data_IF_583034450313
#
_entry.id   IF_583034450313
#
_cell.length_a   1.000
_cell.length_b   1.000
_cell.length_c   1.000
_cell.angle_alpha   90.00
_cell.angle_beta   90.00
_cell.angle_gamma   90.00
#
_symmetry.space_group_name_H-M   'P 1'
#
loop_
_entity.id
_entity.type
_entity.pdbx_description
1 polymer ?
#
# COMPACT_ATOMS: atom_id res chain seq x y z
N UNK A 1 -69.76 54.71 -5.80
CA UNK A 1 -68.61 55.44 -5.12
C UNK A 1 -67.29 54.21 -4.69
N UNK A 2 -66.28 54.30 -4.73
CA UNK A 2 -65.16 54.95 -3.74
C UNK A 2 -65.02 54.05 -2.80
N UNK A 3 -64.25 53.34 -2.56
CA UNK A 3 -62.96 53.75 -1.89
C UNK A 3 -61.81 52.61 -2.23
N UNK A 4 -60.81 52.66 -2.74
CA UNK A 4 -59.32 52.15 -2.68
C UNK A 4 -58.47 52.79 -1.02
N UNK A 5 -58.03 51.61 -0.63
CA UNK A 5 -56.54 51.57 -0.57
C UNK A 5 -56.09 50.07 -0.28
N UNK A 6 -55.26 49.33 -0.87
CA UNK A 6 -53.58 49.50 -0.49
C UNK A 6 -53.20 48.41 1.03
N UNK A 7 -52.71 47.54 1.10
CA UNK A 7 -51.42 47.01 1.55
C UNK A 7 -50.73 46.00 0.82
N UNK A 8 -49.47 45.96 0.65
CA UNK A 8 -48.58 44.96 0.02
C UNK A 8 -47.81 44.30 1.19
N UNK A 9 -47.44 42.82 0.54
CA UNK A 9 -45.97 42.44 1.18
C UNK A 9 -45.93 41.16 -0.27
N UNK A 10 -44.71 40.87 -0.74
CA UNK A 10 -44.53 40.35 -1.96
C UNK A 10 -43.17 39.45 -0.77
N UNK A 11 -43.12 37.89 -1.00
CA UNK A 11 -42.42 37.19 -0.65
C UNK A 11 -41.69 35.65 -1.67
N UNK A 12 -40.71 35.89 -2.39
CA UNK A 12 -40.44 35.05 -3.28
C UNK A 12 -39.88 33.86 -2.74
N UNK A 13 -39.87 32.31 -3.11
CA UNK A 13 -39.24 31.39 -2.63
C UNK A 13 -38.64 31.21 -4.02
N UNK A 14 -37.04 31.36 -4.13
CA UNK A 14 -35.81 30.49 -4.75
C UNK A 14 -35.93 29.01 -4.37
N UNK A 15 -35.92 28.12 -5.41
CA UNK A 15 -35.67 26.78 -4.84
C UNK A 15 -34.50 26.60 -5.37
N UNK A 16 -33.26 26.39 -4.18
CA UNK A 16 -32.35 25.93 -4.22
C UNK A 16 -31.88 24.48 -4.70
N UNK A 17 -31.85 24.38 -6.26
CA UNK A 17 -31.42 22.81 -6.78
C UNK A 17 -30.15 22.78 -5.83
N UNK A 18 -30.17 21.67 -4.60
CA UNK A 18 -28.98 20.88 -4.32
C UNK A 18 -28.31 20.28 -5.31
N UNK A 19 -27.11 20.51 -5.60
CA UNK A 19 -26.51 19.63 -6.68
C UNK A 19 -25.76 18.62 -5.58
N UNK A 20 -26.42 17.65 -5.75
CA UNK A 20 -25.54 16.39 -5.07
C UNK A 20 -24.59 16.06 -6.04
N UNK A 21 -22.91 16.17 -5.57
CA UNK A 21 -22.13 15.41 -6.16
C UNK A 21 -22.39 14.00 -5.87
N UNK A 22 -22.48 13.45 -7.11
CA UNK A 22 -22.66 12.35 -7.73
C UNK A 22 -21.06 11.73 -7.76
N UNK A 23 -20.71 10.62 -6.68
CA UNK A 23 -19.36 10.32 -6.83
C UNK A 23 -19.42 9.59 -8.44
N UNK A 24 -19.52 10.09 -8.98
CA UNK A 24 -18.74 9.06 -10.50
C UNK A 24 -18.16 7.73 -9.61
N UNK A 25 -18.71 6.19 -10.42
CA UNK A 25 -17.51 5.07 -10.09
C UNK A 25 -16.64 5.58 -11.11
N UNK A 26 -15.81 6.38 -10.45
CA UNK A 26 -14.21 6.47 -10.97
C UNK A 26 -12.76 5.32 -10.70
N UNK A 27 -12.24 4.87 -11.01
CA UNK A 27 -11.03 4.10 -10.80
C UNK A 27 -10.88 4.86 -9.11
N UNK A 28 -10.67 3.91 -8.13
CA UNK A 28 -9.76 4.27 -6.78
C UNK A 28 -8.75 5.16 -7.16
N UNK A 29 -9.23 6.51 -6.73
CA UNK A 29 -7.83 7.33 -7.21
C UNK A 29 -7.34 7.35 -5.84
N UNK A 30 -6.33 7.03 -6.17
CA UNK A 30 -5.14 6.81 -4.97
C UNK A 30 -4.40 8.18 -4.85
N UNK A 31 -4.40 8.68 -3.30
CA UNK A 31 -3.84 9.92 -3.22
C UNK A 31 -2.28 10.27 -3.14
N UNK A 32 -1.27 10.78 -3.24
CA UNK A 32 -0.39 11.10 -2.78
C UNK A 32 -0.30 11.19 -1.42
N UNK A 33 0.90 10.83 -0.91
CA UNK A 33 1.26 11.37 0.76
C UNK A 33 2.50 10.62 1.00
N UNK A 34 2.87 10.71 2.50
CA UNK A 34 4.07 10.46 3.13
C UNK A 34 3.50 9.97 4.51
N UNK A 35 3.56 8.58 4.80
CA UNK A 35 2.65 7.63 5.89
C UNK A 35 4.10 7.40 6.65
N UNK A 36 4.42 7.43 8.05
CA UNK A 36 5.34 7.18 8.77
C UNK A 36 5.05 6.40 9.69
N UNK A 37 5.93 4.92 10.30
CA UNK A 37 4.89 4.08 11.21
C UNK A 37 6.55 3.76 11.93
N UNK A 38 6.26 3.81 13.44
CA UNK A 38 6.83 2.81 14.69
C UNK A 38 6.67 1.64 14.55
N UNK A 39 7.93 0.52 14.13
CA UNK A 39 7.76 -0.76 14.10
C UNK A 39 8.13 -1.23 15.67
N UNK A 40 7.20 -1.79 15.97
CA UNK A 40 7.21 -2.93 17.16
C UNK A 40 7.25 -4.53 16.69
N UNK A 41 8.05 -5.39 17.91
CA UNK A 41 7.82 -6.62 17.92
C UNK A 41 6.61 -7.13 18.29
N UNK A 42 5.89 -8.22 17.68
CA UNK A 42 4.50 -8.65 18.05
C UNK A 42 4.63 -9.90 18.93
N UNK A 43 5.50 -11.15 17.97
CA UNK A 43 5.59 -11.77 18.32
C UNK A 43 7.14 -12.79 17.95
N UNK A 44 7.77 -13.53 18.38
CA UNK A 44 8.70 -13.74 18.07
C UNK A 44 8.76 -15.69 18.52
N UNK A 45 9.11 -16.49 17.95
CA UNK A 45 9.87 -18.05 17.91
C UNK A 45 10.70 -18.01 18.76
N UNK A 46 10.89 -18.49 19.82
CA UNK A 46 12.19 -19.34 20.24
C UNK A 46 13.11 -19.48 19.42
N UNK A 47 12.46 -20.03 18.34
CA UNK A 47 13.78 -20.68 17.41
C UNK A 47 14.05 -19.69 16.27
N UNK A 48 14.08 -18.27 16.73
CA UNK A 48 14.14 -16.86 15.68
C UNK A 48 15.60 -16.66 16.54
N UNK A 49 15.89 -16.46 17.39
CA UNK A 49 16.36 -16.11 18.25
C UNK A 49 16.18 -14.55 18.71
N UNK A 50 15.10 -13.86 18.24
CA UNK A 50 14.75 -12.88 18.29
C UNK A 50 14.03 -12.02 19.99
N UNK A 51 15.07 -11.67 20.23
CA UNK A 51 14.36 -10.69 21.92
C UNK A 51 13.89 -9.86 21.44
N UNK A 52 13.78 -8.79 21.28
CA UNK A 52 13.40 -7.81 20.84
C UNK A 52 13.40 -6.90 19.18
N UNK A 53 12.35 -6.24 18.92
CA UNK A 53 12.50 -5.36 17.48
C UNK A 53 11.89 -4.26 17.66
N UNK A 54 12.88 -3.08 16.82
CA UNK A 54 11.94 -1.72 17.05
C UNK A 54 12.82 -1.60 15.76
N UNK A 55 11.83 -0.52 15.08
CA UNK A 55 12.32 0.61 13.89
C UNK A 55 11.34 1.57 13.10
N UNK A 56 11.89 1.53 12.19
CA UNK A 56 10.51 2.76 11.72
C UNK A 56 10.67 2.70 10.54
N UNK A 57 9.39 2.91 9.53
CA UNK A 57 8.89 2.81 8.19
C UNK A 57 8.43 3.95 7.56
N UNK A 58 9.10 4.50 6.64
CA UNK A 58 8.61 5.84 5.96
C UNK A 58 8.30 5.08 4.16
N UNK A 59 7.29 5.17 4.27
CA UNK A 59 6.51 4.97 3.18
C UNK A 59 5.87 6.30 1.86
N UNK A 60 6.31 6.30 0.87
CA UNK A 60 5.96 7.79 0.17
C UNK A 60 5.59 7.28 -1.32
N UNK A 61 4.05 7.89 -1.56
CA UNK A 61 3.83 7.52 -2.67
C UNK A 61 3.35 8.87 -3.51
N UNK A 62 3.74 9.06 -4.91
CA UNK A 62 3.11 10.19 -5.42
C UNK A 62 2.77 9.96 -7.03
N UNK A 63 2.60 10.90 -7.30
CA UNK A 63 1.80 10.32 -9.05
C UNK A 63 0.44 10.18 -9.43
N UNK A 64 0.32 10.17 -10.43
CA UNK A 64 -1.00 9.89 -11.07
C UNK A 64 -1.18 9.12 -12.19
N UNK A 65 -2.35 8.83 -12.76
CA UNK A 65 -2.89 8.13 -13.93
C UNK A 65 -1.94 8.01 -15.17
N UNK A 66 -1.41 9.64 -15.38
CA UNK A 66 -0.80 10.21 -16.84
C UNK A 66 0.48 10.32 -16.08
N UNK A 67 1.23 10.39 -15.04
CA UNK A 67 2.63 10.38 -15.09
C UNK A 67 3.41 9.36 -14.19
N UNK A 68 2.20 8.22 -14.09
CA UNK A 68 2.33 6.94 -13.37
C UNK A 68 2.49 7.61 -11.88
N UNK A 69 3.14 6.52 -11.11
CA UNK A 69 3.32 6.65 -9.83
C UNK A 69 4.81 5.99 -9.49
N UNK A 70 4.99 6.91 -8.72
CA UNK A 70 6.61 6.63 -7.29
C UNK A 70 6.09 6.38 -6.29
N UNK A 71 7.38 4.98 -5.90
CA UNK A 71 7.27 4.89 -4.42
C UNK A 71 8.66 4.65 -4.11
N UNK A 72 8.65 5.67 -3.05
CA UNK A 72 10.24 5.46 -2.60
C UNK A 72 9.38 4.77 -0.70
N UNK A 73 9.87 3.68 -0.08
CA UNK A 73 10.04 2.86 0.74
C UNK A 73 11.12 2.98 1.43
N UNK A 74 11.13 3.56 3.04
CA UNK A 74 12.40 2.64 4.18
C UNK A 74 12.03 2.37 5.00
N UNK A 75 12.46 1.33 5.02
CA UNK A 75 11.85 0.27 5.90
C UNK A 75 14.21 0.13 7.30
N UNK A 76 13.35 0.10 8.15
CA UNK A 76 14.74 0.35 9.26
C UNK A 76 14.26 -0.22 10.50
N UNK A 77 14.80 -1.82 10.43
CA UNK A 77 14.41 -2.29 12.06
C UNK A 77 16.24 -2.75 12.44
N UNK A 78 15.90 -2.65 14.10
CA UNK A 78 17.25 -3.02 15.43
C UNK A 78 16.48 -4.27 15.46
N UNK A 79 17.36 -4.89 15.63
CA UNK A 79 17.05 -6.71 16.38
C UNK A 79 17.66 -7.12 17.21
N UNK A 80 17.22 -7.26 18.60
CA UNK A 80 18.09 -8.01 19.32
C UNK A 80 17.79 -9.26 19.42
N UNK A 81 18.84 -10.03 19.75
CA UNK A 81 19.00 -11.22 19.60
C UNK A 81 19.86 -12.08 20.93
N UNK A 82 19.21 -13.07 21.27
CA UNK A 82 19.84 -13.18 22.52
C UNK A 82 21.17 -14.05 22.57
N UNK A 83 21.90 -14.70 21.44
CA UNK A 83 23.60 -15.10 21.76
C UNK A 83 24.49 -13.90 20.32
N UNK A 84 23.33 -13.29 19.64
CA UNK A 84 24.62 -12.33 18.55
C UNK A 84 24.48 -10.74 19.18
N UNK A 85 25.24 -9.75 18.37
CA UNK A 85 25.01 -8.54 19.20
C UNK A 85 23.85 -7.95 18.10
N UNK A 86 23.34 -6.85 18.49
CA UNK A 86 22.47 -6.46 17.85
C UNK A 86 22.56 -5.85 16.55
N UNK A 87 21.56 -6.37 15.25
CA UNK A 87 21.74 -6.03 14.15
C UNK A 87 20.68 -4.85 13.98
N UNK A 88 21.41 -4.08 12.76
CA UNK A 88 20.27 -2.60 12.15
C UNK A 88 20.52 -3.25 10.78
N UNK A 89 18.93 -3.14 10.37
CA UNK A 89 18.70 -3.21 8.69
C UNK A 89 18.22 -2.25 8.52
N UNK A 90 18.66 -1.78 7.70
CA UNK A 90 17.81 -0.57 6.86
C UNK A 90 17.64 -0.69 4.87
N UNK A 91 16.51 -1.18 4.54
CA UNK A 91 15.90 -1.21 3.43
C UNK A 91 15.36 -0.03 2.78
N UNK A 92 16.04 0.01 1.41
CA UNK A 92 15.70 1.17 0.71
C UNK A 92 15.43 0.91 -0.56
N UNK A 93 14.01 1.25 -1.02
CA UNK A 93 13.11 0.89 -1.94
C UNK A 93 12.72 2.04 -3.07
N UNK A 94 12.98 2.16 -4.17
CA UNK A 94 12.57 3.35 -4.87
C UNK A 94 11.93 2.70 -6.17
N UNK A 95 10.79 2.61 -6.08
CA UNK A 95 9.99 2.08 -7.56
C UNK A 95 9.22 3.53 -8.20
N UNK A 96 9.31 2.39 -9.82
CA UNK A 96 7.86 3.32 -10.17
C UNK A 96 7.30 2.88 -11.66
N UNK A 97 6.05 2.68 -11.61
CA UNK A 97 5.12 2.23 -11.74
C UNK A 97 4.14 3.06 -13.52
N UNK A 98 4.61 2.79 -14.43
CA UNK A 98 3.77 3.42 -15.59
C UNK A 98 2.05 3.54 -15.29
N UNK A 99 1.47 4.77 -15.61
CA UNK A 99 -0.23 4.89 -15.50
C UNK A 99 -1.27 3.77 -16.15
N UNK A 100 -0.24 3.05 -17.08
CA UNK A 100 -1.41 2.11 -17.79
C UNK A 100 -0.98 0.70 -16.90
N UNK A 101 -0.01 0.84 -15.90
CA UNK A 101 0.20 -0.47 -15.35
C UNK A 101 0.95 -1.56 -16.18
N UNK A 102 1.79 -1.15 -17.27
CA UNK A 102 2.46 -2.37 -18.09
C UNK A 102 3.76 -1.96 -17.87
N UNK A 103 4.67 -1.29 -17.05
CA UNK A 103 6.19 -1.18 -16.94
C UNK A 103 6.51 -0.80 -15.49
N UNK A 104 7.06 -1.61 -14.80
CA UNK A 104 7.75 -1.77 -13.13
C UNK A 104 9.42 -1.47 -13.38
N UNK A 105 9.63 -0.22 -12.70
CA UNK A 105 11.36 -0.21 -12.55
C UNK A 105 11.42 -0.11 -11.15
N UNK A 106 12.56 -0.53 -10.50
CA UNK A 106 12.36 -0.87 -8.84
C UNK A 106 14.48 -1.01 -8.82
N UNK A 107 14.66 -0.22 -7.24
CA UNK A 107 15.64 -0.44 -7.11
C UNK A 107 15.93 -0.51 -5.80
N UNK A 108 16.22 -1.96 -5.06
CA UNK A 108 16.45 -2.12 -3.45
C UNK A 108 17.97 -2.15 -3.37
N UNK A 109 18.08 -1.58 -2.02
CA UNK A 109 19.23 -1.66 -1.66
C UNK A 109 18.99 -1.83 -0.04
N UNK A 110 19.93 -2.92 0.68
CA UNK A 110 20.23 -3.60 1.89
C UNK A 110 21.34 -2.86 2.67
N UNK A 111 21.34 -2.28 3.32
CA UNK A 111 22.41 -1.72 3.90
C UNK A 111 22.18 -2.61 5.54
N UNK A 112 23.10 -3.12 5.90
CA UNK A 112 23.61 -4.05 7.38
C UNK A 112 24.14 -3.66 8.03
N UNK A 113 23.99 -2.64 9.06
CA UNK A 113 24.98 -2.18 10.25
C UNK A 113 26.00 -1.00 9.25
N UNK A 114 24.94 -0.39 8.24
CA UNK A 114 25.43 1.20 7.89
C UNK A 114 26.27 0.36 6.63
N UNK A 115 26.54 -0.88 6.40
CA UNK A 115 27.20 -1.00 5.41
C UNK A 115 26.01 -1.96 3.92
N UNK A 116 26.75 -1.04 2.93
CA UNK A 116 25.86 -1.95 1.59
C UNK A 116 25.95 -3.43 1.07
N UNK A 117 25.17 -3.84 1.74
CA UNK A 117 25.11 -5.52 1.28
C UNK A 117 24.30 -6.55 0.47
N UNK A 118 23.54 -5.81 -0.08
CA UNK A 118 22.50 -5.86 -1.11
C UNK A 118 22.03 -4.83 -1.71
N UNK A 119 22.21 -4.91 -3.35
CA UNK A 119 21.60 -4.26 -4.27
C UNK A 119 20.88 -4.98 -5.31
N UNK A 120 19.48 -4.75 -5.52
CA UNK A 120 18.71 -5.27 -6.84
C UNK A 120 18.03 -4.28 -7.61
N UNK A 121 18.39 -4.03 -8.67
CA UNK A 121 17.97 -2.85 -9.56
C UNK A 121 17.32 -3.83 -11.02
N UNK A 122 16.11 -3.49 -11.33
CA UNK A 122 15.99 -3.89 -12.74
C UNK A 122 14.68 -3.29 -13.50
N UNK A 123 14.44 -3.43 -14.26
CA UNK A 123 12.72 -3.31 -15.01
C UNK A 123 12.06 -4.42 -15.91
N UNK A 124 10.61 -4.52 -14.93
CA UNK A 124 9.80 -5.16 -15.44
C UNK A 124 8.47 -5.03 -16.42
N UNK A 125 8.30 -5.58 -17.37
CA UNK A 125 7.27 -5.11 -18.37
C UNK A 125 6.14 -6.66 -18.37
N UNK A 126 4.92 -5.75 -18.23
CA UNK A 126 3.80 -7.03 -18.59
C UNK A 126 3.88 -7.73 -20.24
N UNK A 127 4.03 -8.47 -20.73
CA UNK A 127 3.94 -8.83 -22.25
C UNK A 127 2.21 -9.41 -22.50
N UNK A 128 1.63 -10.19 -23.39
CA UNK A 128 0.62 -10.96 -23.47
C UNK A 128 0.88 -12.08 -22.40
N UNK A 129 1.38 -12.81 -22.30
CA UNK A 129 0.85 -14.07 -21.36
C UNK A 129 2.24 -14.08 -20.24
N UNK A 130 3.07 -12.91 -19.98
CA UNK A 130 4.48 -13.20 -19.19
C UNK A 130 4.73 -11.78 -18.34
N UNK A 131 5.31 -11.72 -17.78
CA UNK A 131 6.33 -11.13 -16.69
C UNK A 131 7.53 -10.85 -17.32
N UNK A 132 7.98 -10.12 -17.68
CA UNK A 132 9.39 -9.74 -18.55
C UNK A 132 10.11 -9.43 -17.49
N UNK A 133 11.51 -9.73 -17.24
CA UNK A 133 12.34 -8.60 -16.16
C UNK A 133 13.89 -8.77 -16.80
N UNK A 134 14.63 -7.31 -16.02
CA UNK A 134 15.53 -7.29 -16.70
C UNK A 134 16.45 -6.86 -15.66
N UNK A 135 17.05 -7.16 -15.07
CA UNK A 135 17.86 -7.00 -14.28
C UNK A 135 19.20 -6.65 -14.51
N UNK A 136 19.59 -5.54 -13.92
CA UNK A 136 21.30 -4.80 -14.05
C UNK A 136 22.11 -5.09 -12.85
N UNK A 137 21.02 -5.23 -11.47
CA UNK A 137 22.37 -5.56 -10.24
C UNK A 137 21.53 -6.42 -9.25
N UNK A 138 21.84 -7.43 -9.47
CA UNK A 138 23.60 -7.40 -8.72
C UNK A 138 24.23 -7.70 -9.82
N UNK A 139 23.80 -8.89 -10.50
CA UNK A 139 24.06 -8.65 -12.50
C UNK A 139 23.14 -8.83 -13.05
N UNK A 140 23.83 -9.08 -14.30
CA UNK A 140 22.53 -8.51 -15.53
C UNK A 140 22.07 -10.07 -16.05
N UNK A 141 20.86 -9.80 -16.05
CA UNK A 141 20.00 -11.02 -16.36
C UNK A 141 18.48 -10.67 -16.60
N UNK A 142 18.10 -11.36 -17.56
CA UNK A 142 17.10 -11.57 -18.43
C UNK A 142 15.88 -13.04 -17.71
N UNK A 143 14.76 -12.71 -17.25
CA UNK A 143 13.99 -13.75 -16.81
C UNK A 143 12.29 -13.53 -17.79
N UNK A 144 11.68 -14.81 -18.27
CA UNK A 144 10.10 -14.53 -18.17
C UNK A 144 9.46 -15.15 -17.39
N UNK A 145 9.00 -14.45 -16.33
CA UNK A 145 7.92 -15.23 -15.54
C UNK A 145 6.57 -15.43 -15.86
N UNK A 146 5.74 -15.94 -14.76
CA UNK A 146 3.96 -15.80 -15.39
C UNK A 146 4.24 -14.42 -15.28
N UNK A 147 2.54 -14.65 -16.24
CA UNK A 147 1.95 -13.04 -16.17
C UNK A 147 1.43 -12.54 -14.69
N UNK A 148 1.81 -11.08 -14.55
CA UNK A 148 1.43 -11.21 -13.39
C UNK A 148 0.42 -9.67 -12.94
N UNK A 149 0.67 -9.02 -11.98
CA UNK A 149 0.48 -7.01 -12.24
C UNK A 149 1.59 -6.52 -10.89
N UNK A 150 1.58 -5.69 -11.00
CA UNK A 150 2.44 -4.21 -10.30
C UNK A 150 1.76 -3.97 -8.94
N UNK A 151 2.68 -3.57 -8.33
CA UNK A 151 1.91 -3.04 -6.77
C UNK A 151 1.08 -1.99 -6.59
N UNK A 152 1.12 -0.99 -7.72
CA UNK A 152 -0.09 -0.21 -7.53
C UNK A 152 -1.27 -0.56 -8.26
N UNK A 153 -1.01 -1.44 -8.91
CA UNK A 153 -2.32 -1.73 -10.41
C UNK A 153 -2.68 -2.33 -9.20
N UNK A 154 -2.37 -3.50 -8.00
CA UNK A 154 -2.70 -4.72 -7.51
C UNK A 154 -3.50 -3.69 -6.12
N UNK A 155 -3.34 -2.59 -5.71
CA UNK A 155 -3.82 -1.48 -4.58
C UNK A 155 -5.22 -1.38 -5.28
N UNK A 156 -4.76 -0.72 -6.57
CA UNK A 156 -5.87 -0.74 -7.50
C UNK A 156 -6.97 -1.24 -7.48
N UNK A 157 -6.83 -2.60 -7.58
CA UNK A 157 -7.68 -3.61 -7.68
C UNK A 157 -8.27 -4.32 -6.48
N UNK A 158 -7.65 -3.96 -5.66
CA UNK A 158 -8.05 -4.47 -4.05
C UNK A 158 -9.18 -3.34 -3.94
N UNK A 159 -8.70 -2.08 -3.85
CA UNK A 159 -9.62 -1.02 -4.20
C UNK A 159 -11.00 -0.77 -4.17
N UNK A 160 -11.01 -1.15 -5.62
CA UNK A 160 -12.49 -1.30 -6.67
C UNK A 160 -13.28 -2.61 -5.82
N UNK A 161 -12.54 -3.74 -5.84
CA UNK A 161 -13.23 -5.48 -5.19
C UNK A 161 -14.03 -4.60 -3.65
N UNK A 162 -13.09 -4.16 -2.59
CA UNK A 162 -13.34 -3.63 -1.64
C UNK A 162 -14.86 -3.08 -1.59
N UNK A 163 -14.83 -1.66 -2.64
CA UNK A 163 -16.13 -0.98 -3.29
C UNK A 163 -17.21 -1.83 -3.83
N UNK A 164 -16.70 -2.92 -4.70
CA UNK A 164 -17.79 -4.28 -5.04
C UNK A 164 -18.67 -4.94 -3.74
N UNK A 165 -18.26 -4.52 -2.78
CA UNK A 165 -18.28 -5.67 -1.95
C UNK A 165 -17.76 -7.49 -2.26
N UNK A 166 -17.20 -7.55 -2.88
CA UNK A 166 -16.12 -8.67 -2.56
C UNK A 166 -15.41 -8.65 -1.29
N UNK A 167 -15.16 -9.47 -0.56
CA UNK A 167 -14.43 -10.44 0.36
C UNK A 167 -13.64 -10.77 0.25
N UNK A 168 -13.07 -11.94 -0.81
CA UNK A 168 -12.17 -13.32 -0.79
C UNK A 168 -11.85 -13.05 -2.60
N UNK A 169 -10.28 -13.00 -2.53
CA UNK A 169 -10.37 -13.64 -3.75
C UNK A 169 -8.69 -13.40 -4.03
N UNK A 170 -8.16 -14.00 -5.05
CA UNK A 170 -6.90 -14.15 -5.72
C UNK A 170 -6.18 -13.56 -7.07
N UNK A 171 -5.09 -13.36 -7.01
CA UNK A 171 -4.54 -12.86 -7.71
C UNK A 171 -3.03 -13.10 -7.61
N UNK A 172 -2.28 -12.45 -8.41
CA UNK A 172 -0.37 -12.67 -8.46
C UNK A 172 0.22 -11.40 -8.56
N UNK A 173 1.23 -11.72 -7.76
CA UNK A 173 1.87 -10.05 -8.11
C UNK A 173 3.14 -10.17 -8.26
N UNK A 174 3.87 -9.45 -9.25
CA UNK A 174 5.29 -8.77 -9.07
C UNK A 174 5.66 -8.03 -8.58
N UNK A 175 6.29 -7.69 -7.41
CA UNK A 175 6.51 -5.95 -6.45
C UNK A 175 7.91 -6.01 -6.45
N UNK A 176 8.86 -6.77 -7.12
CA UNK A 176 10.54 -6.40 -7.02
C UNK A 176 11.43 -6.99 -6.14
N UNK A 177 10.45 -7.41 -4.99
CA UNK A 177 11.30 -7.60 -3.71
C UNK A 177 12.02 -8.95 -4.07
N UNK A 178 13.19 -8.78 -2.77
CA UNK A 178 14.00 -9.64 -2.65
C UNK A 178 15.17 -9.72 -3.73
N UNK A 179 15.29 -10.68 -4.47
CA UNK A 179 16.16 -11.10 -5.23
C UNK A 179 15.43 -10.71 -6.93
N UNK A 180 14.06 -10.04 -7.00
CA UNK A 180 13.23 -9.93 -7.92
C UNK A 180 12.85 -11.11 -9.13
N UNK A 181 13.04 -12.14 -8.64
CA UNK A 181 13.33 -13.31 -9.31
C UNK A 181 11.64 -14.16 -9.49
N UNK A 182 10.91 -13.85 -8.45
CA UNK A 182 9.24 -14.43 -8.28
C UNK A 182 8.21 -13.64 -8.56
N UNK A 183 7.40 -14.50 -9.11
CA UNK A 183 5.73 -13.95 -8.93
C UNK A 183 5.51 -14.27 -7.52
N UNK A 184 4.55 -13.79 -7.04
CA UNK A 184 4.02 -14.15 -5.70
C UNK A 184 2.49 -14.47 -6.05
N UNK A 185 2.05 -15.94 -5.81
CA UNK A 185 0.26 -16.07 -5.72
C UNK A 185 -0.16 -15.09 -4.20
N UNK A 186 -1.06 -14.26 -4.43
CA UNK A 186 -1.88 -13.68 -3.27
C UNK A 186 -3.10 -13.94 -2.99
N UNK A 187 -3.17 -14.52 -1.88
CA UNK A 187 -5.00 -14.53 -1.05
C UNK A 187 -5.46 -13.45 -0.61
N UNK A 188 -6.58 -12.51 -0.78
CA UNK A 188 -6.43 -11.30 -0.40
C UNK A 188 -8.31 -11.46 0.32
N UNK A 189 -8.08 -11.13 1.70
CA UNK A 189 -9.60 -11.24 2.62
C UNK A 189 -9.91 -9.90 2.83
N UNK A 190 -11.38 -8.82 2.52
CA UNK A 190 -11.76 -8.52 2.81
C UNK A 190 -12.92 -8.18 3.87
N UNK A 191 -12.66 -7.70 5.26
CA UNK A 191 -13.61 -7.45 6.61
C UNK A 191 -14.11 -6.33 6.09
N UNK A 192 -15.34 -6.73 6.88
CA UNK A 192 -16.55 -5.18 6.93
C UNK A 192 -15.86 -4.05 6.79
N UNK A 193 -16.16 -3.27 6.29
CA UNK A 193 -15.93 -1.65 6.57
C UNK A 193 -16.50 -1.28 7.52
N UNK A 194 -15.64 -0.29 8.61
CA UNK A 194 -16.28 0.49 9.56
C UNK A 194 -15.57 1.59 9.73
N UNK A 195 -16.10 2.66 10.73
CA UNK A 195 -15.59 3.68 10.95
C UNK A 195 -14.68 2.95 12.40
N UNK A 196 -12.93 3.16 12.50
CA UNK A 196 -12.47 2.77 13.78
C UNK A 196 -12.11 4.21 14.25
N UNK A 197 -12.20 3.73 15.54
CA UNK A 197 -11.48 5.01 16.73
C UNK A 197 -10.69 4.58 17.48
N UNK A 198 -9.10 4.27 17.48
CA UNK A 198 -7.89 4.47 17.79
C UNK A 198 -7.22 5.02 17.53
N UNK A 199 -5.95 4.95 18.59
CA UNK A 199 -4.67 5.79 18.64
C UNK A 199 -4.48 6.68 17.89
N UNK A 200 -4.22 5.76 16.42
CA UNK A 200 -3.72 6.22 15.63
C UNK A 200 -4.52 7.33 14.40
N UNK A 201 -5.81 7.26 14.26
CA UNK A 201 -6.58 8.11 13.95
C UNK A 201 -6.35 9.92 14.32
N UNK A 202 -6.10 9.89 15.17
CA UNK A 202 -5.12 11.49 15.73
C UNK A 202 -3.99 11.49 14.94
N UNK A 203 -3.02 11.26 14.07
CA UNK A 203 -2.87 11.09 13.32
C UNK A 203 -3.03 11.69 11.70
N UNK A 204 -4.26 11.33 11.49
CA UNK A 204 -5.09 10.94 10.16
C UNK A 204 -5.50 12.40 9.65
N UNK A 205 -5.78 13.24 10.58
CA UNK A 205 -6.27 14.80 9.98
C UNK A 205 -7.43 14.38 9.32
N UNK A 206 -7.71 14.85 7.73
CA UNK A 206 -9.22 14.88 7.50
C UNK A 206 -9.71 13.24 7.37
N UNK A 207 -9.26 12.54 7.23
CA UNK A 207 -9.18 11.12 7.12
C UNK A 207 -9.68 10.53 8.78
N UNK A 208 -9.38 10.81 9.46
CA UNK A 208 -9.58 10.22 11.01
C UNK A 208 -11.54 9.50 11.27
N UNK A 209 -12.20 10.36 10.53
CA UNK A 209 -13.25 9.77 10.81
C UNK A 209 -13.87 8.90 9.53
N UNK A 210 -13.31 8.88 8.37
CA UNK A 210 -13.18 8.15 7.42
C UNK A 210 -13.09 6.41 7.71
N UNK A 211 -14.26 6.31 6.85
CA UNK A 211 -14.37 4.20 6.69
C UNK A 211 -13.24 3.55 6.56
N UNK A 212 -12.45 2.94 7.06
CA UNK A 212 -11.56 1.81 6.40
C UNK A 212 -12.48 0.47 6.73
N UNK A 213 -11.39 -0.78 5.46
CA UNK A 213 -11.41 -1.72 5.28
C UNK A 213 -10.64 -2.34 6.54
N UNK A 214 -10.83 -3.51 6.95
CA UNK A 214 -9.58 -4.41 7.79
C UNK A 214 -9.47 -5.31 6.17
N UNK A 215 -8.10 -5.51 6.22
CA UNK A 215 -7.53 -6.31 4.87
C UNK A 215 -6.66 -7.38 5.31
N UNK A 216 -6.13 -8.49 4.83
CA UNK A 216 -5.43 -9.39 4.88
C UNK A 216 -4.78 -10.01 3.55
N UNK A 217 -3.53 -9.77 3.46
CA UNK A 217 -2.72 -10.68 1.92
C UNK A 217 -2.22 -11.48 2.53
N UNK A 218 -2.20 -12.71 2.32
CA UNK A 218 -1.06 -13.83 2.31
C UNK A 218 -0.66 -14.07 1.03
N UNK A 219 1.06 -14.44 0.80
CA UNK A 219 1.53 -14.11 0.10
C UNK A 219 2.36 -16.03 -0.01
N UNK A 220 2.23 -16.46 -1.07
CA UNK A 220 2.93 -17.73 -1.61
C UNK A 220 3.17 -18.07 -2.92
N UNK A 221 4.58 -18.82 -2.48
CA UNK A 221 5.80 -19.03 -3.24
C UNK A 221 4.97 -20.36 -3.99
N UNK A 222 5.02 -20.68 -5.01
CA UNK A 222 4.40 -21.92 -5.67
C UNK A 222 5.86 -22.78 -5.88
N UNK A 223 6.93 -22.23 -5.39
CA UNK A 223 7.65 -23.15 -5.92
C UNK A 223 8.54 -23.38 -4.57
N UNK A 224 8.48 -22.98 -3.33
CA UNK A 224 8.66 -23.38 -2.05
C UNK A 224 7.21 -24.76 -1.24
N UNK A 225 8.32 -25.71 -0.99
CA UNK A 225 7.39 -26.68 -0.05
C UNK A 225 7.08 -26.31 0.99
N UNK A 226 6.39 -25.33 1.36
CA UNK A 226 5.51 -24.93 2.90
C UNK A 226 4.52 -25.22 3.25
N UNK A 227 4.47 -26.12 3.35
CA UNK A 227 3.12 -27.65 3.26
C UNK A 227 1.85 -26.38 3.60
N UNK A 228 1.73 -25.58 2.42
CA UNK A 228 0.79 -24.76 2.04
C UNK A 228 0.68 -23.68 3.09
N UNK A 229 1.50 -23.19 3.93
CA UNK A 229 1.84 -22.11 5.00
C UNK A 229 2.21 -21.10 3.79
N UNK A 230 1.52 -19.56 3.92
CA UNK A 230 2.37 -18.64 2.95
C UNK A 230 3.65 -18.42 3.90
N UNK A 231 4.53 -17.40 2.88
CA UNK A 231 5.45 -17.19 3.09
C UNK A 231 5.93 -15.87 3.82
N UNK A 232 4.56 -15.20 3.81
CA UNK A 232 4.74 -13.51 4.57
C UNK A 232 2.93 -13.65 4.27
N UNK A 233 2.80 -13.36 5.70
CA UNK A 233 1.07 -12.27 5.73
C UNK A 233 1.18 -10.99 6.52
N UNK A 234 0.19 -10.22 5.68
CA UNK A 234 0.20 -8.77 6.10
C UNK A 234 -1.72 -8.48 6.39
N UNK A 235 -1.77 -8.07 7.40
CA UNK A 235 -3.15 -7.29 8.44
C UNK A 235 -2.79 -6.03 8.34
N UNK A 236 -3.80 -5.13 7.44
CA UNK A 236 -3.99 -3.92 7.56
C UNK A 236 -5.38 -3.14 7.40
N UNK A 237 -5.47 -2.05 7.63
CA UNK A 237 -6.99 -1.24 7.30
C UNK A 237 -6.32 -0.14 6.79
N UNK A 238 -7.16 -0.14 5.54
CA UNK A 238 -7.21 -0.03 4.11
C UNK A 238 -8.46 1.61 3.75
N UNK A 239 -7.82 2.39 3.74
CA UNK A 239 -8.46 4.11 3.36
C UNK A 239 -9.26 3.68 1.75
N UNK A 240 -10.30 4.34 1.29
CA UNK A 240 -10.25 4.08 0.00
C UNK A 240 -9.84 4.98 -1.06
N UNK A 241 -8.96 5.65 -0.60
CA UNK A 241 -7.71 6.43 -1.08
C UNK A 241 -6.16 5.94 -1.38
N UNK A 242 -6.33 4.60 -0.79
CA UNK A 242 -4.90 4.03 -0.66
C UNK A 242 -3.70 4.03 0.36
N UNK A 243 -4.04 4.89 1.44
CA UNK A 243 -3.89 5.19 2.65
C UNK A 243 -3.90 3.41 3.52
N UNK A 244 -2.70 3.40 4.29
CA UNK A 244 -3.21 2.47 5.13
C UNK A 244 -2.62 2.38 6.66
N UNK A 245 -2.97 1.77 7.59
CA UNK A 245 -2.54 1.93 8.76
C UNK A 245 -2.96 0.67 9.81
N UNK A 246 -2.42 0.75 11.08
CA UNK A 246 -2.60 -0.61 11.98
C UNK A 246 -1.97 -1.73 11.09
N UNK A 247 -0.91 -1.75 10.93
CA UNK A 247 -0.21 -2.65 10.28
C UNK A 247 0.56 -3.73 11.09
N UNK A 248 -0.18 -5.32 10.59
CA UNK A 248 0.99 -6.52 11.47
C UNK A 248 1.11 -7.21 10.21
N UNK A 249 2.48 -7.40 10.72
CA UNK A 249 3.38 -8.65 9.55
C UNK A 249 4.25 -9.45 10.20
N UNK A 250 3.80 -10.89 9.61
CA UNK A 250 4.27 -11.83 9.94
C UNK A 250 4.79 -12.83 9.06
N UNK A 251 6.22 -13.04 9.21
CA UNK A 251 6.87 -14.13 8.61
C UNK A 251 6.95 -15.45 9.13
N UNK A 252 6.12 -15.98 9.53
CA UNK A 252 6.12 -17.11 10.18
C UNK A 252 6.93 -17.38 11.43
N UNK A 253 8.26 -17.19 11.51
CA UNK A 253 9.05 -17.28 12.84
C UNK A 253 8.70 -16.13 13.75
N UNK A 254 8.57 -14.87 13.50
CA UNK A 254 8.22 -13.58 13.86
C UNK A 254 7.65 -12.54 13.46
N UNK A 255 6.71 -11.78 14.48
CA UNK A 255 6.03 -10.91 13.83
C UNK A 255 5.73 -9.68 14.12
N UNK A 256 5.35 -8.63 13.68
CA UNK A 256 5.88 -7.42 13.86
C UNK A 256 4.76 -6.46 13.35
N UNK A 257 4.19 -5.25 14.22
CA UNK A 257 3.12 -4.11 14.51
C UNK A 257 4.09 -2.75 14.21
N UNK A 258 3.33 -1.95 12.69
CA UNK A 258 3.48 -0.98 12.53
C UNK A 258 2.75 0.07 12.51
N UNK A 259 2.85 0.90 13.96
CA UNK A 259 1.96 1.74 14.05
C UNK A 259 1.90 3.33 13.65
N UNK A 260 1.35 3.75 12.74
CA UNK A 260 1.14 5.06 12.06
C UNK A 260 1.10 6.44 13.16
N UNK A 261 2.45 6.78 12.79
CA UNK A 261 2.98 8.14 13.55
C UNK A 261 2.61 9.78 12.97
N UNK A 262 2.79 9.32 12.24
CA UNK A 262 2.74 11.12 11.32
C UNK A 262 1.83 10.20 9.75
N UNK A 263 1.13 11.43 9.21
CA UNK A 263 0.62 11.36 7.90
C UNK A 263 0.84 12.60 7.12
N UNK A 264 1.22 12.56 5.97
CA UNK A 264 0.82 13.88 5.16
C UNK A 264 0.63 13.49 3.87
N UNK A 265 -0.45 14.29 3.36
CA UNK A 265 -1.09 14.35 2.55
C UNK A 265 -0.63 15.45 1.26
N UNK A 266 -0.57 15.30 0.00
CA UNK A 266 -0.28 15.61 -1.14
C UNK A 266 -1.02 16.10 -1.88
N UNK A 267 -1.05 16.96 -2.50
CA UNK A 267 -2.08 17.53 -3.73
C UNK A 267 -1.52 16.70 -5.33
N UNK A 268 -2.64 15.49 -5.52
CA UNK A 268 -2.13 15.16 -6.98
C UNK A 268 -1.85 15.89 -8.24
N UNK A 269 -0.90 15.55 -8.61
CA UNK A 269 -0.46 15.81 -9.82
C UNK A 269 -2.12 16.35 -10.81
N UNK A 270 -1.79 16.97 -11.53
CA UNK A 270 -2.73 17.51 -12.52
C UNK A 270 -2.44 16.84 -13.99
N UNK A 271 -2.70 16.21 -14.42
CA UNK A 271 -3.54 15.74 -15.85
C UNK A 271 -3.00 16.66 -16.55
N UNK A 272 -2.47 17.35 -17.00
CA UNK A 272 -2.50 18.09 -18.61
C UNK A 272 -2.91 16.83 -19.41
N UNK A 273 -4.43 17.55 -20.31
CA UNK A 273 -4.89 16.66 -21.62
C UNK A 273 -4.18 17.32 -22.36
#
# INVERSE_FOLDING_TARGET
MRVLPVVVFSLGALGLTGSSMAFAAGTATLVPHRAIYDLKLDSAQDSSGITGLTGRMVYEFNGSDCEGYTTNFRFVTRVDMEEQPQRVTDQQTTTFESGNGDKFRFVNKTFVDQSLTKEVRGDAALLKDKTEISLTKPEASKEDLELSQFPTRHMQDLISKALAGEVFYQTKLFDGSEDADKVMATTVVIGKSAVSDDDETKNMGPLAKETTWPVSIAYFDDNEKTEGLPSYRINFKMYRNGVTRDLKMDYGDFSMTGKLVNLQLFDAPKCTK
#
